data_IF_690640106426
#
_entry.id   IF_690640106426
#
_cell.length_a   1.000
_cell.length_b   1.000
_cell.length_c   1.000
_cell.angle_alpha   90.00
_cell.angle_beta   90.00
_cell.angle_gamma   90.00
#
_symmetry.space_group_name_H-M   'P 1'
#
loop_
_entity.id
_entity.type
_entity.pdbx_description
1 polymer ?
#
# COMPACT_ATOMS: atom_id res chain seq x y z
N UNK A 1 -7.50 1.43 10.38
CA UNK A 1 -7.40 1.23 9.21
C UNK A 1 -6.25 0.04 8.96
N UNK A 2 -6.07 -0.71 8.31
CA UNK A 2 -4.79 -1.67 7.78
C UNK A 2 -4.27 -1.33 7.17
N UNK A 3 -3.29 -1.21 6.15
CA UNK A 3 -2.43 -0.56 5.03
C UNK A 3 -2.66 -1.74 3.62
N UNK A 4 -2.71 -3.07 4.20
CA UNK A 4 -2.95 -4.24 3.20
C UNK A 4 -3.54 -5.04 4.23
N UNK A 5 -4.14 -6.42 4.09
CA UNK A 5 -4.01 -7.62 4.99
C UNK A 5 -2.86 -7.74 4.89
N UNK A 6 -2.19 -9.01 5.98
CA UNK A 6 -1.11 -9.25 6.05
C UNK A 6 -0.89 -10.14 4.86
N UNK A 7 -1.54 -11.26 4.43
CA UNK A 7 -1.16 -12.04 3.32
C UNK A 7 -1.48 -10.94 2.18
N UNK A 8 -1.47 -9.93 1.76
CA UNK A 8 -1.28 -8.77 0.62
C UNK A 8 -0.39 -8.20 0.48
N UNK A 9 0.34 -7.73 1.89
CA UNK A 9 1.57 -7.22 2.46
C UNK A 9 2.94 -7.78 1.86
N UNK A 10 2.35 -9.09 2.55
CA UNK A 10 3.70 -10.24 2.21
C UNK A 10 4.02 -11.08 1.16
N UNK A 11 3.81 -10.96 -0.12
CA UNK A 11 3.54 -11.87 -0.46
C UNK A 11 4.09 -11.93 -2.32
N UNK A 12 5.17 -11.44 -2.14
CA UNK A 12 6.10 -11.40 -3.59
C UNK A 12 7.50 -11.01 -3.28
N UNK A 13 7.74 -11.75 -1.72
CA UNK A 13 8.97 -11.79 -1.73
C UNK A 13 10.08 -13.17 -2.54
N UNK A 14 10.77 -12.77 -2.79
CA UNK A 14 11.39 -14.09 -3.63
C UNK A 14 12.72 -14.60 -2.98
N UNK A 15 12.79 -15.92 -2.50
CA UNK A 15 13.89 -16.31 -1.47
C UNK A 15 15.26 -15.82 -1.71
N UNK A 16 16.38 -15.68 -2.07
CA UNK A 16 17.15 -15.06 -2.02
C UNK A 16 18.35 -16.42 -2.42
N UNK A 17 18.47 -16.39 -3.96
CA UNK A 17 19.20 -17.87 -4.07
C UNK A 17 20.71 -17.49 -3.57
N UNK A 18 21.20 -16.14 -3.31
CA UNK A 18 22.38 -15.87 -2.79
C UNK A 18 22.99 -15.95 -1.27
N UNK A 19 21.92 -16.18 -0.37
CA UNK A 19 22.18 -16.40 0.69
C UNK A 19 21.50 -17.93 1.30
N UNK A 20 22.21 -18.91 2.05
CA UNK A 20 22.54 -19.74 2.58
C UNK A 20 21.25 -19.68 4.02
N UNK A 21 20.48 -18.30 3.74
CA UNK A 21 19.15 -18.09 5.24
C UNK A 21 18.10 -18.19 4.82
N UNK A 22 17.32 -17.82 5.59
CA UNK A 22 15.67 -17.18 5.22
C UNK A 22 15.67 -15.77 4.84
N UNK A 23 16.50 -15.20 3.74
CA UNK A 23 16.77 -14.28 3.04
C UNK A 23 15.86 -14.28 2.09
N UNK A 24 14.83 -13.18 1.98
CA UNK A 24 13.55 -12.64 1.12
C UNK A 24 14.24 -11.51 0.63
N UNK A 25 14.29 -11.13 -0.58
CA UNK A 25 14.03 -10.17 -1.53
C UNK A 25 12.05 -9.49 -1.64
N UNK A 26 12.33 -8.08 -0.95
CA UNK A 26 10.98 -7.31 -1.38
C UNK A 26 11.04 -6.93 -2.72
N UNK A 27 10.47 -7.48 -3.42
CA UNK A 27 10.22 -7.29 -5.02
C UNK A 27 9.76 -5.43 -5.21
N UNK A 28 10.10 -4.55 -6.07
CA UNK A 28 9.47 -3.13 -6.23
C UNK A 28 8.10 -3.64 -7.25
N UNK A 29 7.21 -3.28 -6.21
CA UNK A 29 5.72 -2.76 -7.31
C UNK A 29 5.36 -2.35 -8.16
N UNK A 30 5.40 -2.52 -8.76
CA UNK A 30 4.98 -1.07 -10.10
C UNK A 30 3.99 -0.24 -9.04
N UNK A 31 4.07 1.26 -8.97
CA UNK A 31 2.86 1.72 -9.14
C UNK A 31 3.13 2.41 -7.67
N UNK A 32 3.45 1.26 -6.57
CA UNK A 32 3.38 1.10 -4.89
C UNK A 32 4.24 2.44 -4.92
N UNK A 33 3.96 2.85 -3.84
CA UNK A 33 4.61 4.00 -2.86
C UNK A 33 5.99 3.70 -2.30
N UNK A 34 6.74 4.40 -2.37
CA UNK A 34 7.91 3.65 -1.15
C UNK A 34 8.03 3.76 -0.32
N UNK A 35 7.36 5.01 0.13
CA UNK A 35 7.05 4.71 1.77
C UNK A 35 6.36 3.33 2.45
N UNK A 36 5.13 3.09 1.36
CA UNK A 36 4.94 1.67 1.87
C UNK A 36 5.39 0.55 1.91
N UNK A 37 6.85 0.02 0.90
CA UNK A 37 7.46 -0.56 0.88
C UNK A 37 8.27 -0.65 2.39
N UNK A 38 9.09 0.35 2.56
CA UNK A 38 9.86 1.31 3.99
C UNK A 38 9.30 0.61 4.79
N UNK A 39 7.92 0.63 5.25
CA UNK A 39 6.73 0.96 6.09
C UNK A 39 7.09 -0.73 6.08
N UNK A 40 6.52 -1.38 5.65
CA UNK A 40 6.73 -3.04 5.55
C UNK A 40 7.87 -3.70 6.34
N UNK A 41 8.97 -3.17 5.75
CA UNK A 41 10.99 -3.10 5.83
C UNK A 41 11.04 -2.61 7.76
N UNK A 42 10.56 -1.52 7.71
CA UNK A 42 10.27 -0.92 9.20
C UNK A 42 9.69 -2.28 10.41
N UNK A 43 8.29 -2.61 10.21
CA UNK A 43 7.22 -3.82 10.72
C UNK A 43 8.04 -4.91 10.48
N UNK A 44 8.54 -5.55 9.49
CA UNK A 44 9.13 -6.53 9.43
C UNK A 44 10.99 -6.88 10.67
N UNK A 45 11.20 -5.53 10.44
CA UNK A 45 12.51 -5.11 11.68
C UNK A 45 12.10 -5.45 12.99
N UNK A 46 11.38 -4.85 13.26
CA UNK A 46 10.61 -5.06 14.63
C UNK A 46 10.08 -6.20 14.92
N UNK A 47 9.25 -7.16 14.28
CA UNK A 47 8.89 -8.53 14.66
C UNK A 47 9.79 -9.30 14.69
N UNK A 48 11.24 -9.11 13.59
CA UNK A 48 12.59 -9.65 14.18
C UNK A 48 13.02 -9.58 15.29
N UNK A 49 13.03 -8.38 15.69
CA UNK A 49 13.67 -8.11 17.02
C UNK A 49 12.81 -8.69 18.29
N UNK A 50 11.82 -8.48 18.19
CA UNK A 50 10.67 -9.18 19.22
C UNK A 50 10.45 -10.90 19.15
N UNK A 51 10.62 -11.25 17.90
CA UNK A 51 10.96 -13.36 18.01
C UNK A 51 12.14 -13.11 18.83
N UNK A 52 12.81 -12.82 18.11
CA UNK A 52 14.80 -13.08 18.98
C UNK A 52 14.27 -13.13 20.76
N UNK A 53 13.72 -12.21 21.03
CA UNK A 53 13.08 -12.23 22.45
C UNK A 53 12.59 -13.45 23.23
N UNK A 54 11.68 -13.89 22.21
CA UNK A 54 11.02 -15.19 22.67
C UNK A 54 11.72 -16.62 22.66
N UNK A 55 12.14 -17.12 23.24
CA UNK A 55 12.55 -18.55 23.63
C UNK A 55 11.85 -19.72 23.00
N UNK A 56 12.22 -20.28 21.78
CA UNK A 56 11.36 -21.09 21.19
C UNK A 56 10.67 -21.18 19.60
N UNK A 57 11.41 -20.28 19.08
CA UNK A 57 11.06 -19.30 17.65
C UNK A 57 11.19 -20.03 16.97
N UNK A 58 9.98 -20.31 15.95
CA UNK A 58 10.13 -19.92 14.55
C UNK A 58 10.93 -19.66 13.67
N UNK A 59 11.73 -20.46 12.71
CA UNK A 59 12.36 -19.67 11.63
C UNK A 59 11.60 -18.49 11.22
N UNK A 60 12.69 -17.37 11.46
CA UNK A 60 12.66 -15.56 10.68
C UNK A 60 12.63 -15.43 9.59
N UNK A 61 11.74 -15.23 8.42
CA UNK A 61 11.74 -14.49 6.91
C UNK A 61 12.62 -13.05 7.53
N UNK A 62 13.81 -13.35 6.71
CA UNK A 62 14.66 -11.70 6.51
C UNK A 62 14.67 -10.90 5.49
N UNK A 63 13.73 -10.56 6.05
CA UNK A 63 13.08 -9.44 4.38
C UNK A 63 14.16 -8.17 3.67
N UNK A 64 15.24 -8.37 2.83
CA UNK A 64 15.76 -7.25 2.31
C UNK A 64 15.78 -6.63 1.53
N UNK A 65 15.37 -5.22 0.84
CA UNK A 65 15.70 -4.64 -0.17
C UNK A 65 16.79 -5.02 -0.98
N UNK A 66 16.32 -5.11 -2.28
CA UNK A 66 18.01 -5.50 -3.10
C UNK A 66 18.48 -4.25 -3.12
N UNK A 67 19.94 -4.25 -3.39
CA UNK A 67 20.49 -3.01 -4.34
C UNK A 67 20.02 -2.63 -5.24
N UNK A 68 19.77 -3.48 -6.34
CA UNK A 68 19.22 -3.11 -7.65
C UNK A 68 17.40 -3.78 -7.61
N UNK A 69 16.60 -2.81 -7.85
CA UNK A 69 15.05 -3.17 -7.47
C UNK A 69 14.76 -4.73 -8.33
N UNK A 70 13.87 -5.31 -8.02
CA UNK A 70 13.68 -6.48 -8.95
C UNK A 70 12.22 -6.12 -9.12
N UNK A 71 11.75 -6.12 -10.44
CA UNK A 71 10.32 -5.50 -10.66
C UNK A 71 9.14 -6.54 -10.67
N UNK A 72 9.02 -6.54 -10.23
CA UNK A 72 7.28 -7.78 -10.02
C UNK A 72 6.73 -7.55 -11.04
N UNK A 73 6.04 -8.84 -11.16
CA UNK A 73 4.85 -8.89 -12.41
C UNK A 73 3.77 -8.97 -11.51
N UNK A 74 3.20 -7.70 -11.68
CA UNK A 74 1.65 -7.64 -11.10
C UNK A 74 0.38 -7.63 -11.82
N UNK A 75 -0.07 -8.45 -11.91
CA UNK A 75 -1.45 -9.23 -12.86
C UNK A 75 -2.65 -7.98 -12.08
N UNK A 76 -2.76 -8.51 -11.06
CA UNK A 76 -3.42 -7.45 -10.62
C UNK A 76 -3.44 -6.04 -9.01
N UNK A 77 -4.05 -5.37 -8.89
CA UNK A 77 -4.30 -4.75 -8.05
C UNK A 77 -4.69 -4.42 -7.02
N UNK A 78 -4.83 -4.65 -5.60
CA UNK A 78 -5.72 -4.72 -4.48
C UNK A 78 -6.75 -3.97 -4.54
N UNK A 79 -7.78 -4.09 -4.38
CA UNK A 79 -9.15 -3.23 -3.93
C UNK A 79 -9.04 -2.80 -2.39
N UNK A 80 -8.79 -3.20 -1.87
CA UNK A 80 -9.03 -2.87 -0.26
C UNK A 80 -7.92 -2.03 -0.09
N UNK A 81 -7.28 -1.60 -0.62
CA UNK A 81 -6.45 -0.86 0.21
C UNK A 81 -5.88 0.83 0.14
N UNK A 82 -5.76 1.23 1.19
CA UNK A 82 -5.60 2.63 1.11
C UNK A 82 -5.12 3.47 -0.14
N UNK A 83 -5.31 4.93 -0.18
CA UNK A 83 -5.26 5.30 -1.86
C UNK A 83 -3.41 5.80 -1.61
N UNK A 84 -2.66 5.80 -0.83
CA UNK A 84 -1.43 6.04 -0.59
C UNK A 84 -0.46 4.56 -0.35
N UNK A 85 -1.13 3.65 -0.42
CA UNK A 85 -0.73 2.59 -1.17
C UNK A 85 0.24 2.75 -2.61
N UNK A 86 -0.72 3.40 -3.26
CA UNK A 86 0.10 3.97 -4.75
C UNK A 86 0.81 5.29 -4.81
N UNK A 87 1.77 5.44 -5.50
CA UNK A 87 2.86 6.86 -5.55
C UNK A 87 1.24 7.99 -6.17
N UNK A 88 1.22 8.74 -6.36
CA UNK A 88 0.22 9.81 -6.58
C UNK A 88 0.32 10.09 -8.10
N UNK A 89 1.86 10.17 -8.66
CA UNK A 89 2.32 10.10 -9.80
C UNK A 89 1.48 9.13 -11.13
N UNK A 90 1.41 7.61 -10.41
CA UNK A 90 0.91 6.72 -10.67
C UNK A 90 -0.86 6.45 -10.98
N UNK A 91 -1.13 6.49 -9.33
CA UNK A 91 -2.71 6.49 -9.32
C UNK A 91 -3.32 8.06 -10.21
N UNK A 92 -2.71 8.63 -10.43
CA UNK A 92 -3.44 10.01 -11.04
C UNK A 92 -3.40 9.52 -12.70
N UNK A 93 -2.68 8.50 -13.39
CA UNK A 93 -2.64 8.08 -14.49
C UNK A 93 -3.58 6.83 -14.46
N UNK A 94 -4.22 6.36 -13.50
CA UNK A 94 -5.56 5.30 -13.56
C UNK A 94 -7.10 6.04 -14.30
N UNK A 95 -7.57 5.16 -14.94
CA UNK A 95 -8.85 5.47 -15.22
C UNK A 95 -9.61 5.92 -14.32
N UNK A 96 -9.95 7.09 -14.40
CA UNK A 96 -11.61 7.01 -13.32
C UNK A 96 -12.11 5.92 -13.10
N UNK A 97 -12.35 4.79 -13.03
CA UNK A 97 -13.38 3.96 -13.05
C UNK A 97 -12.56 3.13 -11.68
N UNK A 98 -11.46 3.45 -12.09
CA UNK A 98 -10.20 2.33 -11.05
C UNK A 98 -10.13 3.47 -9.55
N UNK A 99 -9.65 4.58 -10.28
CA UNK A 99 -9.40 5.34 -9.09
C UNK A 99 -10.69 5.60 -8.31
N UNK A 100 -11.70 5.43 -8.61
CA UNK A 100 -13.38 5.21 -8.14
C UNK A 100 -13.05 4.59 -6.97
N UNK A 101 -12.78 3.24 -7.14
CA UNK A 101 -12.60 1.92 -6.22
C UNK A 101 -11.93 2.03 -4.87
N UNK A 102 -10.84 3.06 -5.12
CA UNK A 102 -10.21 3.58 -4.13
C UNK A 102 -10.31 4.96 -3.23
N UNK A 103 -11.43 5.08 -4.08
CA UNK A 103 -11.39 6.98 -2.86
C UNK A 103 -12.42 6.70 -1.40
N UNK A 104 -12.86 5.92 -1.50
CA UNK A 104 -13.65 6.17 0.07
C UNK A 104 -12.51 5.01 1.17
N UNK A 105 -11.28 4.37 0.38
CA UNK A 105 -10.20 3.59 1.46
C UNK A 105 -9.54 4.68 2.06
N UNK A 106 -9.69 5.82 1.90
CA UNK A 106 -9.41 6.90 2.82
C UNK A 106 -7.28 6.69 2.92
N UNK A 107 -6.69 7.35 3.44
CA UNK A 107 -5.24 7.14 3.88
C UNK A 107 -4.45 6.57 5.15
N UNK A 108 -3.09 5.89 5.02
CA UNK A 108 -2.64 5.20 6.02
C UNK A 108 -1.42 5.69 6.72
N UNK A 109 -0.76 6.41 6.29
CA UNK A 109 0.66 6.89 5.83
C UNK A 109 0.85 8.58 5.65
N UNK A 110 1.35 8.99 6.85
CA UNK A 110 1.79 10.23 6.46
C UNK A 110 2.28 10.93 5.17
N UNK A 111 2.64 12.06 5.00
CA UNK A 111 3.61 12.57 4.04
C UNK A 111 5.25 12.13 4.51
N UNK A 112 5.92 11.93 3.30
CA UNK A 112 7.09 11.01 3.66
C UNK A 112 7.96 11.93 4.20
N UNK A 113 7.70 12.65 4.07
CA UNK A 113 8.93 14.26 5.39
C UNK A 113 8.43 13.92 6.71
N UNK A 114 7.52 13.53 7.42
CA UNK A 114 7.10 13.20 8.95
C UNK A 114 7.51 11.66 9.16
N UNK A 115 6.89 10.64 7.79
CA UNK A 115 7.34 9.11 8.21
C UNK A 115 9.07 9.11 8.51
N UNK A 116 9.98 9.61 7.45
CA UNK A 116 11.02 9.65 7.30
C UNK A 116 11.72 10.01 8.49
N UNK A 117 11.02 10.79 9.61
CA UNK A 117 11.75 11.02 10.83
C UNK A 117 11.04 9.49 11.95
N UNK A 118 12.17 9.07 12.04
CA UNK A 118 11.85 7.84 12.85
C UNK A 118 11.44 7.79 14.40
N UNK A 119 11.71 9.20 14.57
CA UNK A 119 11.48 9.52 16.26
C UNK A 119 9.68 10.54 16.06
N UNK A 120 9.22 10.52 14.81
CA UNK A 120 8.14 10.93 15.18
C UNK A 120 6.78 9.86 14.80
N UNK A 121 7.56 8.43 14.44
CA UNK A 121 6.54 7.47 14.27
C UNK A 121 5.47 7.31 15.35
N UNK A 122 5.55 7.72 16.76
CA UNK A 122 5.02 8.26 17.70
C UNK A 122 3.59 8.58 17.59
N UNK A 123 4.05 9.83 16.88
CA UNK A 123 2.78 11.37 16.25
C UNK A 123 1.59 10.65 15.94
N UNK A 124 1.77 9.50 14.70
CA UNK A 124 0.56 9.04 14.04
C UNK A 124 0.18 7.45 14.50
N UNK A 125 1.15 6.94 14.65
CA UNK A 125 1.14 5.50 14.41
C UNK A 125 -0.39 5.03 15.52
N UNK A 126 -0.19 5.70 16.86
CA UNK A 126 -1.43 5.40 17.92
C UNK A 126 -2.24 6.47 17.55
N UNK A 127 -2.37 7.04 16.89
CA UNK A 127 -4.07 8.06 16.82
C UNK A 127 -4.87 6.80 16.19
N UNK A 128 -6.29 7.25 16.94
CA UNK A 128 -7.43 7.56 16.63
C UNK A 128 -7.09 7.82 15.02
N UNK A 129 -7.77 7.27 14.02
CA UNK A 129 -8.17 6.91 12.22
C UNK A 129 -9.00 8.75 12.38
N UNK A 130 -10.05 9.08 12.66
CA UNK A 130 -10.41 10.47 12.29
C UNK A 130 -9.33 11.04 13.02
N UNK A 131 -8.55 11.09 13.44
CA UNK A 131 -7.76 12.46 14.11
C UNK A 131 -6.23 12.14 13.21
N UNK A 132 -6.04 11.07 13.26
CA UNK A 132 -4.92 10.77 11.99
C UNK A 132 -5.27 11.39 10.62
N UNK A 133 -6.72 11.25 10.26
CA UNK A 133 -7.36 11.89 9.32
C UNK A 133 -7.39 12.96 9.06
N UNK A 134 -7.54 13.97 10.28
CA UNK A 134 -7.35 15.53 10.31
C UNK A 134 -6.23 15.53 10.84
N UNK A 135 -5.38 15.51 11.34
CA UNK A 135 -3.66 16.28 11.26
C UNK A 135 -2.78 15.73 10.06
N UNK A 136 -3.14 14.40 9.56
CA UNK A 136 -2.10 13.94 8.77
C UNK A 136 -3.01 13.86 6.84
N UNK A 137 -4.06 13.01 7.06
CA UNK A 137 -4.42 12.33 6.35
C UNK A 137 -4.89 12.98 5.05
N UNK A 138 -5.88 14.06 5.93
CA UNK A 138 -6.24 15.13 4.68
C UNK A 138 -5.28 15.94 3.47
N UNK A 139 -4.55 16.33 4.77
CA UNK A 139 -2.86 16.77 3.47
C UNK A 139 -1.88 15.75 2.74
N UNK A 140 -2.54 14.23 2.62
CA UNK A 140 -1.95 13.46 1.76
C UNK A 140 -3.18 13.17 0.61
N UNK A 141 -4.10 13.65 1.17
CA UNK A 141 -5.12 13.12 0.38
C UNK A 141 -5.65 14.06 -0.97
N UNK A 142 -4.85 14.83 -0.61
CA UNK A 142 -4.60 16.49 -1.56
C UNK A 142 -3.88 16.10 -2.62
N UNK A 143 -2.53 15.43 -1.89
CA UNK A 143 -1.62 15.00 -3.33
C UNK A 143 -2.49 14.05 -4.82
N UNK A 144 -3.29 13.45 -4.70
CA UNK A 144 -4.12 12.94 -4.79
C UNK A 144 -4.94 13.04 -5.81
N UNK A 145 -5.15 12.95 -7.48
CA UNK A 145 -6.38 13.37 -8.24
C UNK A 145 -7.60 12.72 -8.01
N UNK A 146 -8.42 12.70 -6.80
CA UNK A 146 -9.80 11.68 -6.45
C UNK A 146 -10.61 12.36 -8.06
N UNK A 147 -11.64 11.41 -7.96
CA UNK A 147 -12.36 11.26 -9.15
C UNK A 147 -13.75 12.53 -8.72
N UNK A 148 -14.11 13.23 -9.82
CA UNK A 148 -15.30 14.22 -9.34
C UNK A 148 -16.48 13.54 -9.61
N UNK A 149 -17.51 14.66 -8.95
CA UNK A 149 -19.42 13.51 -9.14
C UNK A 149 -19.66 13.34 -10.20
N UNK A 150 -19.45 14.39 -11.21
CA UNK A 150 -19.40 14.28 -12.25
C UNK A 150 -18.91 13.27 -13.53
N UNK A 151 -17.49 13.23 -12.97
CA UNK A 151 -16.87 12.46 -13.95
C UNK A 151 -17.47 10.35 -13.16
N UNK A 152 -17.72 10.56 -11.95
CA UNK A 152 -18.39 9.60 -11.55
C UNK A 152 -20.01 9.04 -12.06
N UNK A 153 -20.99 10.38 -12.31
CA UNK A 153 -21.89 9.65 -13.20
C UNK A 153 -21.84 9.23 -14.14
N UNK A 154 -20.45 10.00 -14.82
CA UNK A 154 -20.50 9.62 -16.35
C UNK A 154 -20.67 8.05 -16.48
N UNK A 155 -19.49 7.72 -15.49
CA UNK A 155 -19.31 6.01 -15.30
C UNK A 155 -20.47 4.86 -15.14
N UNK A 156 -21.60 5.47 -14.37
CA UNK A 156 -22.83 5.34 -13.76
C UNK A 156 -23.88 4.78 -15.76
N UNK A 157 -23.82 6.07 -16.24
CA UNK A 157 -24.56 5.61 -17.52
C UNK A 157 -24.23 4.72 -18.52
N UNK A 158 -22.77 4.71 -18.91
CA UNK A 158 -21.82 3.82 -19.52
C UNK A 158 -21.81 2.27 -19.36
N UNK A 159 -22.01 2.48 -17.64
CA UNK A 159 -22.58 0.90 -17.00
C UNK A 159 -24.08 0.09 -17.43
N UNK A 160 -24.93 1.37 -17.81
CA UNK A 160 -26.13 0.97 -17.85
C UNK A 160 -26.87 0.57 -19.26
N UNK A 161 -25.88 0.82 -20.19
CA UNK A 161 -26.05 0.71 -21.58
C UNK A 161 -25.90 -0.58 -22.24
N UNK A 162 -24.56 -0.83 -21.32
CA UNK A 162 -23.62 -2.53 -21.73
C UNK A 162 -24.83 -3.55 -21.16
N UNK A 163 -25.83 -3.27 -20.20
CA UNK A 163 -26.52 -4.28 -19.74
C UNK A 163 -28.29 -4.26 -20.39
N UNK A 164 -28.11 -3.54 -21.74
CA UNK A 164 -29.16 -3.88 -22.52
C UNK A 164 -29.29 -4.23 -23.92
N UNK A 165 -28.37 -5.39 -24.06
CA UNK A 165 -27.70 -6.11 -25.52
C UNK A 165 -27.75 -7.55 -25.02
N UNK A 166 -28.85 -8.01 -24.36
CA UNK A 166 -29.04 -9.97 -24.55
C UNK A 166 -30.73 -10.36 -24.58
N UNK A 167 -31.61 -9.58 -25.22
CA UNK A 167 -32.93 -10.64 -25.38
C UNK A 167 -32.93 -10.32 -26.83
N UNK A 168 -32.78 -11.23 -27.85
CA UNK A 168 -33.82 -11.69 -28.74
C UNK A 168 -32.55 -13.26 -29.25
#
# INVERSE_FOLDING_TARGET
MRLAEENEGHSEDEHNPNHNGEQYLIHEKEGRNSIVTSFFCLEDKRYQKASKQRTGACTNRICVEPAVQIAATVTHFPSNVPIDYFKPSFFDQMSVRKRAVYMDNGVALPIPKIYADGNRIGEWKNLLYNKFMEKFGNNMLKLYSLPTEAELEQLQEYNDEDNNEDED
#
